data_IF_388358781267
#
_entry.id   IF_388358781267
#
_cell.length_a   1.000
_cell.length_b   1.000
_cell.length_c   1.000
_cell.angle_alpha   90.00
_cell.angle_beta   90.00
_cell.angle_gamma   90.00
#
_symmetry.space_group_name_H-M   'P 1'
#
loop_
_entity.id
_entity.type
_entity.pdbx_description
1 polymer ?
#
# COMPACT_ATOMS: atom_id res chain seq x y z
N UNK A 1 44.32 40.90 31.55
CA UNK A 1 43.63 40.20 32.64
C UNK A 1 42.52 39.33 32.00
N UNK A 2 42.40 38.01 31.98
CA UNK A 2 41.42 37.38 31.60
C UNK A 2 39.79 37.27 32.40
N UNK A 3 39.06 37.23 31.74
CA UNK A 3 37.71 36.28 32.63
C UNK A 3 36.54 37.51 31.98
N UNK A 4 35.19 37.04 31.83
CA UNK A 4 34.81 36.49 31.16
C UNK A 4 33.34 36.27 31.29
N UNK A 5 32.77 36.67 30.33
CA UNK A 5 31.24 36.31 30.17
C UNK A 5 30.81 35.13 30.53
N UNK A 6 29.97 34.83 31.66
CA UNK A 6 29.41 33.50 31.43
C UNK A 6 27.89 34.23 30.47
N UNK A 7 27.79 33.22 28.89
CA UNK A 7 26.84 33.16 28.05
C UNK A 7 26.41 31.94 28.34
N UNK A 8 25.65 31.77 29.35
CA UNK A 8 24.86 30.23 29.32
C UNK A 8 24.28 30.75 27.79
N UNK A 9 24.72 29.61 27.10
CA UNK A 9 23.72 29.08 26.05
C UNK A 9 22.17 29.16 26.59
N UNK A 10 21.15 29.27 26.36
CA UNK A 10 20.43 28.49 26.55
C UNK A 10 20.32 27.31 25.76
N UNK A 11 20.11 25.99 26.90
CA UNK A 11 19.73 25.15 26.74
C UNK A 11 18.38 24.85 25.22
N UNK A 12 19.06 24.31 24.34
CA UNK A 12 17.88 23.98 23.05
C UNK A 12 17.29 23.13 23.34
N UNK A 13 15.76 23.06 23.23
CA UNK A 13 15.04 22.15 24.06
C UNK A 13 15.35 20.63 23.74
N UNK A 14 15.55 19.86 24.81
CA UNK A 14 16.34 19.06 24.60
C UNK A 14 15.59 17.57 23.92
N UNK A 15 15.97 17.56 23.08
CA UNK A 15 15.56 16.88 21.81
C UNK A 15 14.56 15.63 22.49
N UNK A 16 13.47 15.39 22.42
CA UNK A 16 12.67 14.32 22.96
C UNK A 16 12.52 13.16 22.17
N UNK A 17 12.67 11.94 22.04
CA UNK A 17 12.69 10.77 21.45
C UNK A 17 11.91 11.14 20.27
N UNK A 18 10.43 11.34 21.19
CA UNK A 18 9.08 12.01 20.06
C UNK A 18 9.12 12.94 19.33
N UNK A 19 9.86 13.80 19.51
CA UNK A 19 10.17 14.78 18.48
C UNK A 19 11.03 14.90 17.46
N UNK A 20 11.33 13.13 17.43
CA UNK A 20 12.41 13.08 16.25
C UNK A 20 11.77 12.88 14.95
N UNK A 21 12.08 13.32 13.69
CA UNK A 21 11.81 13.43 12.25
C UNK A 21 10.70 11.87 11.88
N UNK A 22 11.40 10.89 12.21
CA UNK A 22 10.74 9.71 12.29
C UNK A 22 9.01 9.50 12.93
N UNK A 23 8.82 10.46 13.88
CA UNK A 23 7.83 10.16 14.39
C UNK A 23 6.54 10.88 14.14
N UNK A 24 7.08 12.43 13.29
CA UNK A 24 6.35 13.54 12.71
C UNK A 24 4.72 12.97 11.72
N UNK A 25 5.13 12.05 10.96
CA UNK A 25 4.12 11.66 10.16
C UNK A 25 3.91 10.29 10.10
N UNK A 26 2.76 9.42 9.74
CA UNK A 26 2.80 7.99 9.46
C UNK A 26 3.50 7.44 8.43
N UNK A 27 3.53 8.12 7.13
CA UNK A 27 4.56 7.50 5.88
C UNK A 27 5.99 7.15 6.90
N UNK A 28 6.90 7.98 7.34
CA UNK A 28 8.17 7.88 7.83
C UNK A 28 8.78 6.60 7.99
N UNK A 29 7.84 6.59 9.43
CA UNK A 29 8.36 4.66 10.04
C UNK A 29 7.70 3.97 9.08
N UNK A 30 6.48 3.79 8.47
CA UNK A 30 5.79 2.81 8.39
C UNK A 30 6.10 2.55 6.61
N UNK A 31 6.48 3.52 5.65
CA UNK A 31 7.26 2.74 4.42
C UNK A 31 8.70 2.34 4.70
N UNK A 32 8.95 2.59 5.64
CA UNK A 32 10.39 2.17 5.82
C UNK A 32 10.60 0.81 6.44
N UNK A 33 10.03 0.33 7.52
CA UNK A 33 9.41 -0.43 8.31
C UNK A 33 8.78 -1.28 6.87
N UNK A 34 7.71 -1.43 6.56
CA UNK A 34 7.29 -2.02 5.55
C UNK A 34 8.11 -2.46 4.78
N UNK A 35 8.77 -1.30 3.84
CA UNK A 35 10.04 -2.16 2.87
C UNK A 35 10.83 -2.97 3.10
N UNK A 36 11.40 -2.49 4.64
CA UNK A 36 12.50 -3.35 4.82
C UNK A 36 11.93 -4.22 5.40
N UNK A 37 10.70 -4.73 5.57
CA UNK A 37 10.00 -5.78 5.96
C UNK A 37 9.65 -6.78 4.70
N UNK A 38 9.22 -6.32 3.63
CA UNK A 38 8.97 -6.98 2.58
C UNK A 38 9.98 -7.05 1.82
N UNK A 39 11.23 -6.54 1.87
CA UNK A 39 12.69 -7.16 1.45
C UNK A 39 12.68 -8.57 2.07
N UNK A 40 12.86 -8.54 3.26
CA UNK A 40 13.46 -9.61 4.00
C UNK A 40 12.54 -10.52 3.80
N UNK A 41 11.42 -10.50 3.83
CA UNK A 41 9.75 -11.69 3.65
C UNK A 41 10.41 -12.10 2.08
N UNK A 42 10.49 -11.45 1.57
CA UNK A 42 11.37 -11.72 -0.31
C UNK A 42 12.43 -12.81 0.06
N UNK A 43 13.45 -12.34 0.71
CA UNK A 43 14.80 -13.20 0.73
C UNK A 43 14.54 -14.51 1.18
N UNK A 44 13.69 -14.24 2.59
CA UNK A 44 13.54 -16.14 3.39
C UNK A 44 12.61 -16.52 2.59
N UNK A 45 12.08 -16.58 1.63
CA UNK A 45 11.02 -16.55 0.88
C UNK A 45 12.01 -17.51 -0.17
N UNK A 46 12.67 -17.13 -0.91
CA UNK A 46 13.35 -17.27 -1.91
C UNK A 46 14.82 -18.19 -1.41
N UNK A 47 15.48 -18.20 -0.29
CA UNK A 47 16.26 -19.30 0.79
C UNK A 47 15.89 -20.33 0.99
N UNK A 48 14.53 -20.19 1.76
CA UNK A 48 13.99 -21.21 2.37
C UNK A 48 13.90 -22.47 1.82
N UNK A 49 13.08 -22.44 0.40
CA UNK A 49 13.47 -24.00 -0.15
C UNK A 49 15.04 -24.23 -0.41
N UNK A 50 15.74 -23.81 -0.56
CA UNK A 50 17.42 -24.15 -0.63
C UNK A 50 17.79 -24.29 0.91
N UNK A 51 17.20 -24.53 2.23
CA UNK A 51 18.10 -24.90 3.44
C UNK A 51 18.58 -23.87 3.98
N UNK A 52 18.53 -23.00 3.59
CA UNK A 52 19.63 -22.05 3.23
C UNK A 52 18.86 -20.81 4.73
N UNK A 53 18.25 -20.09 5.03
CA UNK A 53 17.47 -20.31 6.41
C UNK A 53 17.14 -21.11 7.45
N UNK A 54 17.97 -20.71 8.20
CA UNK A 54 17.35 -21.27 9.70
C UNK A 54 16.43 -20.81 10.78
N UNK A 55 15.53 -19.75 9.72
CA UNK A 55 14.61 -19.50 10.01
C UNK A 55 13.04 -20.49 9.97
N UNK A 56 12.88 -20.98 11.23
CA UNK A 56 11.45 -21.80 11.90
C UNK A 56 10.48 -20.79 11.02
N UNK A 57 10.18 -21.01 9.73
CA UNK A 57 8.49 -20.37 9.38
C UNK A 57 7.52 -21.28 9.72
N UNK A 58 6.49 -20.50 10.38
CA UNK A 58 5.25 -20.36 11.33
C UNK A 58 4.79 -22.19 10.61
N UNK A 59 4.13 -22.65 11.36
CA UNK A 59 3.72 -23.95 11.37
C UNK A 59 3.13 -24.54 10.66
N UNK A 60 2.76 -23.50 9.21
CA UNK A 60 1.59 -23.73 8.03
C UNK A 60 2.57 -23.79 6.54
N UNK A 61 2.02 -23.97 5.48
CA UNK A 61 2.73 -24.13 4.57
C UNK A 61 3.24 -23.28 3.90
N UNK A 62 4.35 -22.95 3.38
CA UNK A 62 5.28 -21.93 2.77
C UNK A 62 4.00 -21.21 1.88
N UNK A 63 2.98 -21.36 0.98
CA UNK A 63 2.45 -20.33 0.20
C UNK A 63 1.43 -19.43 1.48
N UNK A 64 1.09 -20.33 2.01
CA UNK A 64 -0.02 -19.84 3.16
C UNK A 64 0.99 -18.71 3.96
N UNK A 65 2.09 -18.76 4.33
CA UNK A 65 2.59 -18.04 5.13
C UNK A 65 3.45 -16.72 4.62
N UNK A 66 3.35 -16.46 2.82
CA UNK A 66 4.04 -15.98 2.20
C UNK A 66 2.32 -14.94 1.81
N UNK A 67 1.26 -15.40 1.84
CA UNK A 67 0.18 -14.54 1.52
C UNK A 67 -0.11 -13.77 3.00
N UNK A 68 0.03 -14.30 4.04
CA UNK A 68 -0.49 -13.94 5.14
C UNK A 68 0.67 -12.80 5.38
N UNK A 69 1.95 -13.01 4.94
CA UNK A 69 2.73 -12.04 5.63
C UNK A 69 3.09 -10.28 4.57
N UNK A 70 2.36 -11.04 3.11
CA UNK A 70 2.62 -9.99 1.93
C UNK A 70 1.02 -8.80 2.37
N UNK A 71 0.02 -9.37 3.11
CA UNK A 71 -1.23 -8.79 3.03
C UNK A 71 -1.14 -7.99 4.34
N UNK A 72 -0.98 -8.97 5.42
CA UNK A 72 -1.34 -8.21 6.81
C UNK A 72 0.37 -7.39 7.10
N UNK A 73 0.84 -7.81 6.79
CA UNK A 73 2.87 -7.75 7.25
C UNK A 73 2.97 -6.05 6.59
N UNK A 74 3.19 -7.04 4.99
CA UNK A 74 3.93 -5.85 4.02
C UNK A 74 3.17 -4.91 3.89
N UNK A 75 2.03 -5.09 3.36
CA UNK A 75 0.89 -4.50 2.67
C UNK A 75 0.20 -3.55 3.97
N UNK A 76 -0.29 -4.48 5.28
CA UNK A 76 -0.92 -3.70 5.72
C UNK A 76 -0.01 -2.69 7.00
N UNK A 77 0.99 -2.30 6.59
CA UNK A 77 1.96 -1.30 7.28
C UNK A 77 2.02 -0.58 5.83
N UNK A 78 2.13 -0.40 4.84
CA UNK A 78 2.04 0.86 3.99
C UNK A 78 0.59 1.23 3.59
N UNK A 79 -0.49 0.38 3.61
CA UNK A 79 -1.97 1.09 4.41
C UNK A 79 -1.95 1.66 5.40
N UNK A 80 -1.27 1.86 6.36
CA UNK A 80 -0.97 2.01 8.02
C UNK A 80 -0.72 3.34 8.09
N UNK A 81 0.22 3.32 7.15
CA UNK A 81 1.50 4.59 6.71
C UNK A 81 0.99 5.28 5.76
N UNK A 82 0.04 5.10 4.50
CA UNK A 82 -0.66 5.57 3.99
C UNK A 82 -2.13 6.34 4.74
N UNK A 83 -2.77 5.63 5.14
CA UNK A 83 -3.89 6.11 5.77
C UNK A 83 -4.13 7.44 6.69
N UNK A 84 -2.50 7.06 7.67
CA UNK A 84 -2.05 8.07 8.87
C UNK A 84 -1.77 9.02 8.11
N UNK A 85 -1.27 9.56 7.16
CA UNK A 85 -0.41 10.21 6.21
C UNK A 85 -1.56 10.93 5.17
N UNK A 86 -2.49 10.30 5.03
CA UNK A 86 -3.67 11.02 3.75
C UNK A 86 -4.74 11.71 4.49
N UNK A 87 -5.18 11.02 5.54
CA UNK A 87 -6.24 11.24 6.34
C UNK A 87 -6.18 12.71 6.62
N UNK A 88 -5.13 13.36 7.26
CA UNK A 88 -5.20 14.79 7.82
C UNK A 88 -5.80 15.89 6.95
N UNK A 89 -4.87 15.64 5.84
CA UNK A 89 -5.44 16.46 4.80
C UNK A 89 -6.71 16.82 4.14
N UNK A 90 -7.22 15.39 3.71
CA UNK A 90 -8.42 14.83 3.44
C UNK A 90 -9.69 15.28 3.86
N UNK A 91 -9.61 14.70 5.50
CA UNK A 91 -10.91 14.60 6.29
C UNK A 91 -10.37 16.00 7.43
N UNK A 92 -9.89 16.71 7.38
CA UNK A 92 -9.23 18.00 8.05
C UNK A 92 -9.26 16.88 9.63
N UNK A 93 -8.88 16.13 9.98
CA UNK A 93 -8.53 15.29 11.11
C UNK A 93 -6.78 15.55 11.41
N UNK A 94 -6.90 15.14 13.13
CA UNK A 94 -5.63 15.69 13.33
C UNK A 94 -4.22 14.56 13.24
N UNK A 95 -3.50 14.87 12.90
CA UNK A 95 -2.50 14.07 12.62
C UNK A 95 -1.98 12.84 13.13
N UNK A 96 -1.83 11.74 13.32
CA UNK A 96 -1.28 10.97 14.43
C UNK A 96 0.58 11.14 14.32
N UNK A 97 1.11 11.32 15.50
CA UNK A 97 2.33 11.56 15.37
C UNK A 97 2.95 11.46 17.01
N UNK A 98 4.29 11.54 17.19
CA UNK A 98 4.88 11.40 18.27
C UNK A 98 4.66 10.45 19.00
N UNK A 99 4.25 9.39 20.32
CA UNK A 99 4.30 8.13 20.71
C UNK A 99 2.82 7.88 20.62
N UNK A 100 1.66 8.50 19.51
CA UNK A 100 0.75 8.05 19.13
C UNK A 100 1.20 6.90 18.06
N UNK A 101 2.26 7.51 17.31
CA UNK A 101 2.45 7.17 16.06
C UNK A 101 3.16 6.08 16.34
N UNK A 102 3.97 6.05 17.53
CA UNK A 102 5.15 5.00 18.00
C UNK A 102 4.18 3.84 18.66
N UNK A 103 3.54 3.60 19.33
CA UNK A 103 2.49 2.56 19.96
C UNK A 103 1.80 1.84 18.66
N UNK A 104 0.88 2.73 17.73
CA UNK A 104 0.74 1.82 16.24
C UNK A 104 2.14 0.92 15.71
N UNK A 105 3.22 1.39 15.31
CA UNK A 105 4.44 0.88 15.33
C UNK A 105 5.06 -0.12 15.80
N UNK A 106 4.88 -0.06 17.08
CA UNK A 106 5.18 -0.93 18.41
C UNK A 106 4.25 -1.93 17.94
N UNK A 107 2.66 -1.96 17.52
CA UNK A 107 1.34 -2.63 17.93
C UNK A 107 2.04 -3.49 16.57
N UNK A 108 2.29 -3.12 14.89
CA UNK A 108 2.87 -4.13 13.68
C UNK A 108 4.14 -4.56 13.90
N UNK A 109 4.90 -3.94 15.25
CA UNK A 109 6.03 -4.77 15.47
C UNK A 109 5.77 -6.30 15.80
N UNK A 110 5.09 -5.92 16.71
CA UNK A 110 4.68 -7.17 18.42
C UNK A 110 3.68 -7.97 17.38
N UNK A 111 3.31 -7.68 16.41
CA UNK A 111 2.65 -8.68 15.91
C UNK A 111 3.72 -9.72 14.56
N UNK A 112 4.34 -9.44 14.06
CA UNK A 112 5.84 -9.77 13.35
C UNK A 112 6.89 -10.83 14.12
N UNK A 113 7.39 -9.88 15.54
CA UNK A 113 7.90 -10.67 16.90
C UNK A 113 6.92 -11.82 17.26
N UNK A 114 5.72 -11.55 17.19
CA UNK A 114 4.56 -12.82 17.52
C UNK A 114 4.62 -13.58 16.78
N UNK A 115 4.61 -13.54 15.54
CA UNK A 115 4.43 -14.52 14.26
C UNK A 115 6.05 -15.04 14.22
N UNK A 116 7.01 -14.94 14.45
CA UNK A 116 8.15 -15.43 14.25
C UNK A 116 8.54 -15.85 15.56
N UNK A 117 8.11 -15.85 16.70
CA UNK A 117 8.64 -16.10 18.27
C UNK A 117 8.26 -17.38 18.86
N UNK A 118 7.90 -18.08 17.84
CA UNK A 118 7.49 -19.74 17.90
C UNK A 118 6.82 -20.26 19.46
N UNK A 119 6.77 -21.48 19.87
CA UNK A 119 5.77 -21.72 20.87
C UNK A 119 5.82 -20.99 22.37
N UNK A 120 6.67 -20.36 22.21
CA UNK A 120 6.68 -18.94 23.32
C UNK A 120 5.47 -18.33 23.73
N UNK A 121 5.08 -17.65 22.79
CA UNK A 121 3.68 -17.15 22.82
C UNK A 121 2.10 -17.82 21.98
N UNK A 122 1.50 -18.14 23.45
CA UNK A 122 0.26 -18.74 23.25
C UNK A 122 -0.45 -18.40 21.49
N UNK A 123 -1.12 -19.36 20.66
CA UNK A 123 -2.27 -18.79 19.71
C UNK A 123 -2.82 -17.88 19.29
N UNK A 124 -3.82 -17.62 20.45
CA UNK A 124 -4.74 -16.58 21.04
C UNK A 124 -3.89 -15.45 21.32
N UNK A 125 -2.86 -15.34 21.83
CA UNK A 125 -2.02 -14.32 21.59
C UNK A 125 -1.31 -13.27 20.87
N UNK A 126 -0.48 -14.75 19.82
CA UNK A 126 0.01 -14.14 18.43
C UNK A 126 -0.98 -13.49 17.30
N UNK A 127 -2.68 -13.89 17.38
CA UNK A 127 -3.65 -13.39 16.98
C UNK A 127 -3.73 -12.28 17.19
N UNK A 128 -3.72 -11.86 18.65
CA UNK A 128 -4.36 -10.85 19.03
C UNK A 128 -3.33 -9.35 19.11
N UNK A 129 -1.74 -10.10 19.56
CA UNK A 129 -0.55 -9.19 19.12
C UNK A 129 -0.48 -8.89 17.23
N UNK A 130 -0.96 -9.81 16.30
CA UNK A 130 -0.63 -9.81 14.92
C UNK A 130 -1.70 -8.74 14.05
N UNK A 131 -3.02 -8.82 14.67
CA UNK A 131 -3.78 -7.94 14.70
C UNK A 131 -4.50 -7.04 15.14
N UNK A 132 -3.60 -6.31 16.21
CA UNK A 132 -3.51 -5.12 16.72
C UNK A 132 -3.17 -4.03 15.69
N UNK A 133 -2.58 -3.77 15.02
CA UNK A 133 -2.34 -2.65 14.25
C UNK A 133 -3.69 -2.31 13.54
N UNK A 134 -4.21 -2.99 12.99
CA UNK A 134 -5.88 -2.40 12.07
C UNK A 134 -6.69 -2.12 13.24
N UNK A 135 -6.66 -2.73 14.37
CA UNK A 135 -7.94 -2.88 15.36
C UNK A 135 -7.16 -1.32 16.11
N UNK A 136 -6.12 -1.17 16.67
CA UNK A 136 -5.78 0.13 17.03
C UNK A 136 -5.83 1.43 16.37
N UNK A 137 -5.42 1.36 14.77
CA UNK A 137 -5.61 2.10 13.71
C UNK A 137 -7.43 2.68 13.98
N UNK A 138 -8.17 1.41 13.60
CA UNK A 138 -9.31 1.44 13.46
C UNK A 138 -9.92 2.90 14.55
N UNK A 139 -9.90 2.27 15.85
CA UNK A 139 -10.07 3.09 17.24
C UNK A 139 -9.36 4.18 17.37
N UNK A 140 -8.17 4.81 16.98
CA UNK A 140 -7.36 5.98 16.73
C UNK A 140 -8.15 6.92 16.21
N UNK A 141 -8.67 6.59 14.85
CA UNK A 141 -9.16 7.37 13.63
C UNK A 141 -10.86 7.65 13.80
N UNK A 142 -11.42 6.78 14.77
CA UNK A 142 -12.87 6.95 14.70
C UNK A 142 -13.68 8.18 14.75
N UNK A 143 -12.74 8.31 16.15
CA UNK A 143 -13.61 10.27 16.50
C UNK A 143 -13.19 11.24 14.85
N UNK A 144 -11.93 11.15 14.60
CA UNK A 144 -11.61 12.37 13.66
C UNK A 144 -12.75 11.60 12.73
N UNK A 145 -12.77 10.56 12.04
CA UNK A 145 -14.00 10.78 10.97
C UNK A 145 -14.98 10.40 11.28
N UNK A 146 -15.87 10.01 12.58
CA UNK A 146 -16.69 10.62 12.52
C UNK A 146 -17.12 12.37 12.63
N UNK A 147 -16.59 12.89 13.45
CA UNK A 147 -16.40 14.59 12.79
C UNK A 147 -16.38 15.38 11.71
N UNK A 148 -15.35 14.44 10.94
CA UNK A 148 -15.15 14.39 9.49
C UNK A 148 -16.71 15.17 8.44
N UNK A 149 -16.24 16.00 8.11
CA UNK A 149 -17.72 16.87 6.66
C UNK A 149 -17.97 15.59 5.63
N UNK A 150 -17.03 15.42 5.37
CA UNK A 150 -17.37 14.43 4.25
C UNK A 150 -17.33 13.16 5.02
N UNK A 151 -18.42 12.27 5.08
CA UNK A 151 -18.84 10.79 5.94
C UNK A 151 -18.26 10.10 4.99
N UNK A 152 -17.88 10.04 3.80
CA UNK A 152 -17.30 9.14 2.51
C UNK A 152 -16.11 8.70 3.26
N UNK A 153 -15.29 9.27 4.33
CA UNK A 153 -14.01 8.86 4.79
C UNK A 153 -14.40 7.59 5.84
N UNK A 154 -15.62 7.42 6.60
CA UNK A 154 -16.10 6.47 6.86
C UNK A 154 -15.59 4.98 6.35
N UNK A 155 -16.02 5.14 4.90
CA UNK A 155 -15.27 3.55 4.57
C UNK A 155 -13.92 3.26 4.73
N UNK A 156 -13.23 3.64 5.07
CA UNK A 156 -12.08 3.58 5.77
C UNK A 156 -11.95 1.95 7.10
N UNK A 157 -13.64 2.50 7.80
CA UNK A 157 -12.95 1.30 8.76
C UNK A 157 -14.02 0.33 8.28
N UNK A 158 -14.61 -0.38 7.33
CA UNK A 158 -15.04 -1.60 6.98
C UNK A 158 -13.44 -2.51 6.17
N UNK A 159 -13.20 -1.48 5.45
CA UNK A 159 -11.32 -1.66 4.83
C UNK A 159 -10.44 -2.34 6.21
N UNK A 160 -10.49 -1.32 7.28
CA UNK A 160 -9.84 -1.79 8.42
C UNK A 160 -10.10 -2.98 9.26
N UNK A 161 -11.55 -3.30 9.28
CA UNK A 161 -12.50 -4.30 10.04
C UNK A 161 -12.17 -5.74 8.67
N UNK A 162 -11.82 -5.22 7.48
CA UNK A 162 -11.92 -7.01 6.44
C UNK A 162 -10.21 -6.90 6.73
N UNK A 163 -9.72 -6.11 7.41
CA UNK A 163 -7.53 -6.40 7.50
C UNK A 163 -7.88 -7.01 9.19
N UNK A 164 -8.69 -6.96 10.00
CA UNK A 164 -8.72 -7.01 11.46
C UNK A 164 -9.29 -8.61 11.33
N UNK A 165 -10.13 -8.83 10.53
CA UNK A 165 -11.31 -9.48 10.81
C UNK A 165 -10.32 -10.57 9.50
N UNK A 166 -10.11 -10.51 8.55
CA UNK A 166 -9.28 -11.66 7.87
C UNK A 166 -7.95 -12.03 8.29
N UNK A 167 -7.22 -11.44 9.59
CA UNK A 167 -6.49 -11.38 10.17
C UNK A 167 -6.33 -13.16 11.35
N UNK A 168 -7.26 -12.09 11.75
CA UNK A 168 -8.19 -13.09 13.35
C UNK A 168 -8.73 -14.79 12.67
N UNK A 169 -9.68 -14.55 11.59
CA UNK A 169 -9.74 -15.25 10.81
C UNK A 169 -8.70 -16.78 10.55
N UNK A 170 -7.58 -16.39 10.32
CA UNK A 170 -7.06 -16.92 9.40
C UNK A 170 -5.96 -17.60 10.61
N UNK A 171 -5.49 -16.62 11.61
CA UNK A 171 -5.19 -17.41 12.99
C UNK A 171 -5.92 -18.49 13.46
N UNK A 172 -7.17 -18.61 13.51
CA UNK A 172 -8.23 -19.23 14.54
C UNK A 172 -8.22 -20.27 12.72
N UNK A 173 -8.13 -20.19 11.72
CA UNK A 173 -8.01 -21.31 11.07
C UNK A 173 -7.12 -21.92 11.18
N UNK A 174 -5.82 -21.76 11.48
CA UNK A 174 -4.36 -22.01 11.88
C UNK A 174 -4.44 -22.74 13.24
N UNK A 175 -5.01 -22.32 14.26
CA UNK A 175 -5.26 -22.82 15.52
C UNK A 175 -6.30 -24.43 15.04
N UNK A 176 -7.26 -24.22 14.32
CA UNK A 176 -8.53 -25.41 13.98
C UNK A 176 -8.00 -26.45 13.06
N UNK A 177 -6.67 -25.88 12.01
CA UNK A 177 -6.45 -26.99 11.00
C UNK A 177 -6.54 -26.69 9.89
N UNK A 178 -7.41 -25.52 9.45
CA UNK A 178 -8.00 -25.55 8.38
C UNK A 178 -7.63 -24.61 7.35
N UNK A 179 -6.96 -25.59 6.44
CA UNK A 179 -6.12 -24.16 5.53
C UNK A 179 -6.80 -23.70 4.39
N UNK A 180 -8.56 -24.03 4.69
CA UNK A 180 -9.17 -23.69 3.49
C UNK A 180 -9.57 -22.50 4.00
N UNK A 181 -10.40 -22.41 5.12
CA UNK A 181 -10.52 -21.16 5.77
C UNK A 181 -9.47 -20.25 5.93
N UNK A 182 -8.64 -20.62 6.35
CA UNK A 182 -6.59 -19.93 7.18
C UNK A 182 -7.06 -19.26 5.08
N UNK A 183 -6.76 -19.78 3.66
CA UNK A 183 -6.85 -19.05 2.47
C UNK A 183 -8.00 -18.07 2.59
N UNK A 184 -9.01 -18.26 2.58
CA UNK A 184 -10.49 -17.39 3.24
C UNK A 184 -10.11 -16.24 3.57
N UNK A 185 -9.38 -16.43 5.06
CA UNK A 185 -8.76 -15.11 5.98
C UNK A 185 -8.15 -14.32 5.01
N UNK A 186 -6.83 -14.95 4.32
CA UNK A 186 -5.98 -14.17 3.49
C UNK A 186 -7.05 -13.29 2.30
N UNK A 187 -7.77 -14.22 1.60
CA UNK A 187 -8.78 -13.42 0.60
C UNK A 187 -9.26 -12.30 1.45
N UNK A 188 -10.02 -12.25 2.51
CA UNK A 188 -11.07 -11.22 3.14
C UNK A 188 -9.81 -9.95 3.46
N UNK A 189 -8.63 -9.94 3.67
CA UNK A 189 -8.18 -9.68 3.85
C UNK A 189 -7.25 -8.52 2.48
N UNK A 190 -6.87 -8.96 1.32
CA UNK A 190 -6.93 -8.87 0.07
C UNK A 190 -7.54 -8.17 -0.48
N UNK A 191 -9.20 -8.31 -0.35
CA UNK A 191 -10.18 -7.41 -0.39
C UNK A 191 -10.23 -6.14 0.23
N UNK A 192 -9.85 -6.23 1.39
CA UNK A 192 -9.88 -5.08 2.32
C UNK A 192 -8.86 -3.90 1.14
N UNK A 193 -7.86 -4.51 0.85
CA UNK A 193 -6.45 -4.12 0.18
C UNK A 193 -6.97 -3.48 -1.08
N UNK A 194 -7.46 -3.95 -1.78
CA UNK A 194 -8.08 -4.02 -2.78
C UNK A 194 -9.22 -2.70 -2.93
N UNK A 195 -10.19 -2.92 -1.93
CA UNK A 195 -10.89 -1.90 -1.34
C UNK A 195 -10.14 -0.39 -1.42
N UNK A 196 -9.24 -0.63 -0.64
CA UNK A 196 -8.82 0.42 -0.34
C UNK A 196 -7.44 0.82 -1.58
N UNK A 197 -7.23 0.02 -2.50
CA UNK A 197 -6.22 0.34 -3.93
C UNK A 197 -7.23 1.12 -4.56
N UNK A 198 -8.70 1.35 -4.61
CA UNK A 198 -9.61 1.76 -5.77
C UNK A 198 -9.86 2.92 -4.80
N UNK A 199 -10.09 3.38 -3.32
CA UNK A 199 -10.48 4.24 -2.76
C UNK A 199 -9.59 5.76 -2.93
N UNK A 200 -8.54 5.05 -2.34
CA UNK A 200 -7.12 5.80 -2.04
C UNK A 200 -6.76 6.29 -3.91
N UNK A 201 -6.28 4.92 -4.14
CA UNK A 201 -5.30 4.92 -5.09
C UNK A 201 -5.77 4.91 -6.36
N UNK A 202 -6.98 4.68 -6.90
CA UNK A 202 -8.06 5.51 -8.34
C UNK A 202 -8.45 7.01 -7.64
N UNK A 203 -8.43 7.23 -6.66
CA UNK A 203 -9.02 8.68 -6.77
C UNK A 203 -7.90 9.38 -6.82
N UNK A 204 -6.69 9.03 -5.94
CA UNK A 204 -5.28 9.68 -6.25
C UNK A 204 -4.76 10.05 -7.45
N UNK A 205 -5.11 8.86 -8.37
CA UNK A 205 -4.63 8.89 -9.63
C UNK A 205 -5.06 9.61 -10.54
N UNK A 206 -6.49 10.02 -10.26
CA UNK A 206 -7.82 10.60 -10.85
C UNK A 206 -6.58 12.09 -11.01
N UNK A 207 -7.12 12.55 -8.82
CA UNK A 207 -6.37 14.13 -8.41
C UNK A 207 -4.92 14.45 -8.94
N UNK A 208 -4.18 13.34 -9.19
CA UNK A 208 -2.67 13.27 -9.47
C UNK A 208 -2.76 13.85 -11.20
N UNK A 209 -3.08 12.70 -11.98
CA UNK A 209 -3.51 13.18 -13.14
C UNK A 209 -3.98 14.68 -13.55
N UNK A 210 -4.69 14.61 -13.31
CA UNK A 210 -5.50 16.14 -13.08
C UNK A 210 -4.58 16.87 -12.67
N UNK A 211 -3.88 17.08 -11.56
CA UNK A 211 -2.37 18.38 -11.79
C UNK A 211 -1.26 18.23 -12.72
N UNK A 212 -1.59 17.36 -12.93
CA UNK A 212 -0.07 16.91 -13.74
C UNK A 212 -0.74 17.61 -15.20
N UNK A 213 -1.86 17.34 -15.76
CA UNK A 213 -2.28 18.38 -16.81
C UNK A 213 -2.65 19.74 -16.75
N UNK A 214 -3.37 20.07 -15.35
CA UNK A 214 -3.31 21.36 -15.49
C UNK A 214 -2.17 22.16 -15.19
N UNK A 215 -0.90 21.18 -14.92
CA UNK A 215 0.29 22.37 -14.83
C UNK A 215 0.88 22.57 -16.60
N UNK A 216 0.25 21.89 -17.31
CA UNK A 216 0.36 21.62 -18.67
C UNK A 216 -0.61 22.37 -19.84
N UNK A 217 -1.45 23.10 -18.69
CA UNK A 217 -2.90 23.80 -19.17
C UNK A 217 -3.46 23.15 -20.62
N UNK A 218 -3.46 21.79 -20.01
CA UNK A 218 -3.94 20.06 -20.85
C UNK A 218 -5.96 20.87 -20.58
N UNK A 219 -6.42 19.47 -20.96
CA UNK A 219 -8.30 19.33 -20.55
C UNK A 219 -8.21 18.89 -19.19
N UNK A 220 -9.28 19.61 -18.64
CA UNK A 220 -9.66 19.42 -16.86
C UNK A 220 -10.60 18.11 -17.19
N UNK A 221 -9.96 17.46 -16.18
CA UNK A 221 -10.71 16.11 -16.05
C UNK A 221 -11.69 16.13 -14.94
N UNK A 222 -13.27 16.34 -15.41
CA UNK A 222 -14.17 16.72 -14.85
C UNK A 222 -14.40 15.32 -13.82
N UNK A 223 -14.61 15.26 -12.63
CA UNK A 223 -14.85 14.41 -11.55
C UNK A 223 -16.48 13.76 -11.82
N UNK A 224 -16.76 12.55 -12.64
CA UNK A 224 -18.27 12.32 -12.42
C UNK A 224 -18.72 11.52 -11.21
N UNK A 225 -19.77 11.78 -10.67
CA UNK A 225 -20.48 11.53 -9.57
C UNK A 225 -21.06 9.79 -9.88
N UNK A 226 -21.59 9.65 -10.81
CA UNK A 226 -22.45 8.63 -11.16
C UNK A 226 -20.90 7.37 -11.48
N UNK A 227 -20.07 7.77 -12.09
CA UNK A 227 -19.05 6.94 -12.48
C UNK A 227 -18.07 6.50 -11.45
N UNK A 228 -18.20 7.13 -9.92
CA UNK A 228 -17.69 6.72 -8.56
C UNK A 228 -18.40 6.08 -8.25
N UNK A 229 -19.54 6.28 -8.13
CA UNK A 229 -20.74 5.19 -7.10
C UNK A 229 -20.63 3.79 -8.13
N UNK A 230 -20.49 4.08 -9.72
CA UNK A 230 -20.82 2.68 -10.32
C UNK A 230 -19.49 1.70 -10.59
N UNK A 231 -18.43 2.52 -9.90
CA UNK A 231 -16.94 2.28 -9.46
C UNK A 231 -16.81 1.24 -8.05
N UNK A 232 -17.59 2.09 -7.28
CA UNK A 232 -17.75 1.79 -5.79
C UNK A 232 -18.59 0.17 -5.83
N UNK A 233 -19.57 0.49 -6.84
CA UNK A 233 -20.60 -0.52 -6.72
C UNK A 233 -20.12 -2.45 -7.31
N UNK A 234 -20.00 -1.86 -8.75
CA UNK A 234 -19.27 -2.75 -9.60
C UNK A 234 -17.96 -3.62 -8.46
N UNK A 235 -16.75 -2.54 -7.55
CA UNK A 235 -16.32 -3.71 -6.83
C UNK A 235 -16.75 -3.95 -5.39
N UNK A 236 -18.03 -3.60 -5.19
CA UNK A 236 -18.42 -4.48 -4.21
C UNK A 236 -19.32 -5.98 -4.86
N UNK A 237 -19.54 -6.05 -6.13
CA UNK A 237 -20.39 -7.19 -6.32
C UNK A 237 -19.12 -7.67 -6.74
N UNK A 238 -17.94 -7.44 -7.02
CA UNK A 238 -17.16 -8.06 -7.38
C UNK A 238 -16.19 -8.84 -6.04
N UNK A 239 -16.24 -8.09 -5.07
CA UNK A 239 -15.82 -8.43 -3.30
C UNK A 239 -16.89 -9.65 -2.76
N UNK A 240 -18.13 -9.43 -3.33
CA UNK A 240 -19.20 -10.32 -3.30
C UNK A 240 -19.12 -11.91 -3.87
N UNK A 241 -18.66 -11.24 -5.11
CA UNK A 241 -18.43 -12.67 -6.15
C UNK A 241 -17.11 -13.91 -5.95
N UNK A 242 -16.21 -13.06 -4.71
CA UNK A 242 -15.16 -13.85 -4.53
C UNK A 242 -15.19 -14.37 -2.94
N UNK A 243 -15.73 -13.65 -2.31
CA UNK A 243 -15.79 -13.99 -0.68
C UNK A 243 -17.07 -15.03 -0.78
N UNK A 244 -18.03 -14.73 -1.49
CA UNK A 244 -19.69 -15.46 -1.08
C UNK A 244 -19.53 -16.85 -1.84
N UNK A 245 -20.28 -17.95 -1.47
CA UNK A 245 -20.30 -18.93 -2.54
C UNK A 245 -21.32 -18.82 -3.50
N UNK A 246 -20.82 -18.20 -4.47
CA UNK A 246 -21.97 -17.88 -5.99
C UNK A 246 -21.26 -18.73 -6.57
N UNK A 247 -22.28 -19.30 -7.78
CA UNK A 247 -21.77 -19.88 -8.93
C UNK A 247 -20.48 -18.92 -9.97
N UNK A 248 -19.37 -20.31 -9.97
CA UNK A 248 -18.18 -19.34 -10.61
C UNK A 248 -18.27 -18.29 -11.55
N UNK A 249 -19.82 -18.75 -12.61
CA UNK A 249 -19.70 -18.16 -13.89
C UNK A 249 -20.25 -16.73 -13.00
N UNK A 250 -21.41 -16.55 -12.21
CA UNK A 250 -21.58 -14.90 -11.35
C UNK A 250 -20.46 -14.48 -10.82
N UNK A 251 -19.42 -14.73 -10.45
CA UNK A 251 -18.17 -14.25 -9.86
C UNK A 251 -17.66 -13.65 -10.86
N UNK A 252 -17.25 -14.49 -12.09
CA UNK A 252 -16.71 -13.94 -13.54
C UNK A 252 -17.29 -13.33 -13.89
N UNK A 253 -19.02 -12.77 -14.07
CA UNK A 253 -19.51 -11.40 -14.37
C UNK A 253 -19.01 -10.38 -13.55
N UNK A 254 -19.10 -10.38 -12.30
CA UNK A 254 -18.95 -9.48 -11.37
C UNK A 254 -17.33 -8.97 -12.00
N UNK A 255 -16.60 -9.86 -11.83
CA UNK A 255 -15.02 -9.49 -12.68
C UNK A 255 -15.06 -8.47 -13.47
N UNK A 256 -16.13 -9.29 -14.54
CA UNK A 256 -15.96 -8.20 -15.73
C UNK A 256 -16.67 -6.95 -15.88
N UNK A 257 -17.80 -7.17 -15.03
CA UNK A 257 -18.31 -6.11 -15.06
C UNK A 257 -17.46 -4.85 -14.07
N UNK A 258 -16.35 -5.36 -13.46
CA UNK A 258 -15.65 -4.50 -12.44
C UNK A 258 -14.34 -4.08 -13.64
N UNK A 259 -13.84 -4.59 -14.32
CA UNK A 259 -12.96 -4.71 -15.31
C UNK A 259 -13.58 -3.24 -15.96
N UNK A 260 -14.97 -3.75 -16.91
CA UNK A 260 -15.31 -2.82 -17.95
C UNK A 260 -15.57 -1.44 -17.45
N UNK A 261 -15.90 -1.10 -15.95
CA UNK A 261 -16.21 0.21 -15.53
C UNK A 261 -14.78 0.92 -15.16
N UNK A 262 -13.82 -0.42 -15.14
CA UNK A 262 -12.61 0.52 -14.36
C UNK A 262 -11.85 1.12 -15.27
N UNK A 263 -12.01 -0.03 -16.07
CA UNK A 263 -11.95 1.04 -18.13
C UNK A 263 -12.17 1.68 -18.27
N UNK A 264 -13.36 1.96 -18.80
CA UNK A 264 -14.01 3.32 -18.61
C UNK A 264 -13.12 4.71 -17.87
N UNK A 265 -12.92 4.22 -16.27
CA UNK A 265 -12.91 5.10 -15.46
C UNK A 265 -11.01 5.35 -16.02
N UNK A 266 -10.19 4.79 -16.36
CA UNK A 266 -8.73 4.83 -16.67
C UNK A 266 -8.85 5.35 -18.81
N UNK A 267 -9.23 5.21 -18.95
CA UNK A 267 -9.31 6.06 -20.63
C UNK A 267 -10.16 7.35 -20.97
N UNK A 268 -10.69 8.04 -18.93
CA UNK A 268 -10.95 9.26 -19.60
C UNK A 268 -9.66 10.16 -18.75
N UNK A 269 -8.97 9.46 -18.20
CA UNK A 269 -7.54 9.87 -17.65
C UNK A 269 -6.27 10.42 -18.58
N UNK A 270 -6.61 10.06 -20.08
CA UNK A 270 -5.70 10.31 -21.50
C UNK A 270 -4.29 10.38 -20.70
N UNK A 271 -4.31 9.19 -20.41
CA UNK A 271 -2.63 8.67 -20.28
C UNK A 271 -1.31 9.27 -20.93
N UNK A 272 -2.17 9.06 -22.40
CA UNK A 272 -0.73 9.05 -23.19
C UNK A 272 -0.49 11.44 -22.73
N UNK A 273 -0.98 12.00 -22.40
CA UNK A 273 -1.27 13.22 -21.89
C UNK A 273 -0.22 14.04 -21.01
N UNK A 274 0.24 12.29 -20.25
CA UNK A 274 1.19 13.02 -19.05
C UNK A 274 2.38 11.50 -19.18
N UNK A 275 2.68 11.59 -19.97
CA UNK A 275 4.06 10.64 -20.45
C UNK A 275 5.54 10.93 -20.16
N UNK A 276 5.70 12.40 -19.55
CA UNK A 276 6.39 12.46 -19.19
C UNK A 276 6.61 13.27 -17.85
N UNK A 277 5.61 12.91 -17.26
CA UNK A 277 5.24 12.58 -15.71
C UNK A 277 5.24 11.30 -14.75
N UNK A 278 6.50 10.71 -14.66
CA UNK A 278 7.02 9.60 -14.45
C UNK A 278 5.84 9.10 -13.58
N UNK A 279 5.74 9.50 -12.29
CA UNK A 279 5.38 9.32 -11.06
C UNK A 279 3.75 9.06 -11.28
N UNK A 280 2.90 9.58 -12.00
CA UNK A 280 1.75 9.10 -12.84
C UNK A 280 1.63 8.45 -13.66
N UNK A 281 2.47 8.17 -14.41
CA UNK A 281 2.40 7.09 -15.28
C UNK A 281 2.32 6.03 -14.84
N UNK A 282 3.05 5.55 -14.03
CA UNK A 282 3.81 3.90 -13.32
C UNK A 282 2.36 3.90 -12.15
N UNK A 283 1.39 5.50 -12.02
CA UNK A 283 0.10 4.90 -11.12
C UNK A 283 -0.68 4.19 -12.36
N UNK A 284 -0.76 4.95 -13.89
CA UNK A 284 -1.59 4.46 -15.03
C UNK A 284 -1.68 3.02 -15.17
N UNK A 285 -0.13 2.55 -15.22
CA UNK A 285 0.38 1.25 -15.52
C UNK A 285 -0.21 0.32 -14.58
N UNK A 286 -0.24 0.74 -13.07
CA UNK A 286 -0.29 -0.33 -12.01
C UNK A 286 -1.80 -0.16 -11.97
N UNK A 287 -2.72 0.72 -12.52
CA UNK A 287 -4.52 0.59 -12.90
C UNK A 287 -4.55 -0.50 -13.90
N UNK A 288 -3.97 -0.36 -15.15
CA UNK A 288 -3.92 -1.21 -16.49
C UNK A 288 -4.19 -3.10 -15.73
N UNK A 289 -2.95 -3.05 -14.36
CA UNK A 289 -2.85 -4.80 -14.15
C UNK A 289 -3.86 -4.91 -12.99
N UNK A 290 -4.35 -3.59 -12.29
CA UNK A 290 -5.75 -3.72 -11.46
C UNK A 290 -6.57 -4.31 -12.48
N UNK A 291 -7.23 -3.88 -13.64
CA UNK A 291 -7.81 -4.60 -14.24
C UNK A 291 -7.86 -5.69 -14.78
N UNK A 292 -6.71 -5.62 -15.40
CA UNK A 292 -6.14 -7.26 -15.88
C UNK A 292 -6.34 -8.50 -15.14
N UNK A 293 -5.86 -7.81 -13.60
CA UNK A 293 -6.18 -9.47 -12.80
C UNK A 293 -7.89 -9.32 -12.45
N UNK A 294 -8.40 -8.35 -12.53
CA UNK A 294 -9.68 -8.48 -12.82
C UNK A 294 -10.60 -9.48 -13.95
N UNK A 295 -9.88 -9.24 -15.25
CA UNK A 295 -9.95 -10.04 -16.25
C UNK A 295 -9.59 -11.40 -16.01
N UNK A 296 -8.41 -11.58 -15.74
CA UNK A 296 -7.53 -13.29 -15.15
C UNK A 296 -8.48 -13.78 -14.31
N UNK A 297 -9.52 -13.28 -13.00
CA UNK A 297 -9.99 -13.83 -12.39
C UNK A 297 -11.13 -14.09 -12.64
N UNK A 298 -12.21 -13.52 -13.60
CA UNK A 298 -13.31 -13.92 -14.50
C UNK A 298 -12.90 -14.79 -15.94
N UNK A 299 -11.98 -14.45 -16.25
CA UNK A 299 -11.66 -15.67 -17.13
C UNK A 299 -11.46 -17.05 -16.51
N UNK A 300 -10.81 -17.13 -15.82
CA UNK A 300 -10.38 -18.27 -14.84
C UNK A 300 -11.46 -19.14 -14.03
N UNK A 301 -12.50 -18.20 -13.52
CA UNK A 301 -13.96 -18.46 -12.98
C UNK A 301 -14.59 -18.73 -14.46
N UNK A 302 -14.25 -18.22 -15.29
CA UNK A 302 -15.79 -19.10 -16.87
C UNK A 302 -14.59 -20.40 -17.71
N UNK A 303 -13.75 -20.92 -17.03
CA UNK A 303 -13.27 -21.72 -17.31
C UNK A 303 -12.10 -21.93 -18.30
N UNK A 304 -11.50 -20.67 -18.08
CA UNK A 304 -10.08 -21.07 -18.95
C UNK A 304 -9.08 -21.49 -17.87
N UNK A 305 -8.30 -22.26 -18.81
CA UNK A 305 -7.07 -22.85 -17.98
C UNK A 305 -6.08 -22.09 -17.11
N UNK A 306 -6.19 -21.19 -16.49
CA UNK A 306 -5.20 -20.05 -15.71
C UNK A 306 -5.09 -20.39 -14.65
N UNK A 307 -4.13 -20.93 -13.60
CA UNK A 307 -3.84 -20.51 -12.43
C UNK A 307 -4.06 -19.69 -11.13
N UNK A 308 -4.70 -19.79 -10.58
CA UNK A 308 -5.37 -19.24 -9.63
C UNK A 308 -4.46 -17.68 -9.19
N UNK A 309 -3.64 -18.22 -8.69
CA UNK A 309 -2.06 -17.27 -9.28
C UNK A 309 -1.53 -16.00 -10.11
N UNK A 310 -2.68 -16.20 -11.21
CA UNK A 310 -2.22 -15.03 -12.20
C UNK A 310 -3.04 -13.61 -11.55
N UNK A 311 -4.33 -13.88 -11.30
CA UNK A 311 -5.23 -13.05 -10.87
C UNK A 311 -4.59 -12.19 -9.20
N UNK A 312 -3.75 -13.16 -8.67
CA UNK A 312 -3.59 -12.79 -7.46
C UNK A 312 -2.38 -11.95 -7.48
N UNK A 313 -1.46 -12.42 -8.79
CA UNK A 313 -0.01 -11.70 -8.83
C UNK A 313 -0.36 -10.24 -9.68
N UNK A 314 -1.29 -10.38 -10.54
CA UNK A 314 -1.43 -9.30 -11.44
C UNK A 314 -1.96 -8.00 -10.31
N UNK A 315 -2.65 -8.41 -9.59
CA UNK A 315 -2.97 -7.87 -8.47
C UNK A 315 -1.84 -7.22 -7.20
N UNK A 316 -1.35 -8.19 -7.17
CA UNK A 316 -0.43 -8.05 -5.90
C UNK A 316 0.93 -7.44 -6.50
N UNK A 317 1.64 -8.40 -7.15
CA UNK A 317 2.83 -7.58 -8.08
C UNK A 317 2.45 -6.14 -9.00
N UNK A 318 1.66 -6.58 -9.83
CA UNK A 318 1.40 -5.79 -11.21
C UNK A 318 0.82 -4.39 -10.12
N UNK A 319 -0.48 -4.38 -9.95
CA UNK A 319 -0.99 -3.18 -9.27
C UNK A 319 -0.43 -2.88 -8.28
N UNK A 320 -0.62 -3.56 -6.77
CA UNK A 320 -0.64 -3.32 -5.91
C UNK A 320 1.02 -2.50 -5.84
N UNK A 321 1.84 -3.35 -6.25
CA UNK A 321 3.29 -3.17 -5.79
C UNK A 321 4.07 -2.10 -6.47
N UNK A 322 3.63 -1.86 -8.03
CA UNK A 322 3.91 -0.69 -8.61
C UNK A 322 3.32 0.38 -8.43
N UNK A 323 2.07 0.54 -7.66
CA UNK A 323 0.92 1.46 -7.06
C UNK A 323 2.16 2.19 -5.72
N UNK A 324 2.35 1.15 -4.88
CA UNK A 324 3.18 1.33 -3.78
C UNK A 324 4.28 2.12 -4.21
N UNK A 325 5.29 1.62 -4.86
CA UNK A 325 6.31 2.32 -5.17
C UNK A 325 6.17 4.11 -5.69
N UNK A 326 5.22 3.58 -6.94
CA UNK A 326 5.19 5.09 -7.29
C UNK A 326 4.89 6.43 -6.46
N UNK A 327 3.68 5.60 -5.43
CA UNK A 327 2.91 6.68 -4.33
C UNK A 327 3.97 6.98 -3.11
N UNK A 328 4.40 6.00 -2.59
CA UNK A 328 5.75 5.94 -1.51
C UNK A 328 6.70 6.68 -2.17
N UNK A 329 7.15 6.97 -3.30
CA UNK A 329 8.41 7.52 -3.71
C UNK A 329 7.31 9.42 -3.66
N UNK A 330 6.52 9.68 -3.99
CA UNK A 330 5.99 10.63 -4.23
C UNK A 330 5.15 11.49 -2.98
N UNK A 331 4.92 10.77 -2.72
CA UNK A 331 4.80 11.30 -0.54
C UNK A 331 6.08 11.32 0.05
N UNK A 332 7.15 10.64 -0.09
CA UNK A 332 8.25 10.74 0.55
C UNK A 332 8.90 12.42 -0.07
N UNK A 333 8.93 12.57 -1.51
CA UNK A 333 9.47 13.48 -1.71
C UNK A 333 8.69 14.41 -0.95
N UNK A 334 7.50 14.65 -1.34
CA UNK A 334 6.32 15.69 -1.14
C UNK A 334 6.55 16.34 0.19
N UNK A 335 6.37 15.40 1.14
CA UNK A 335 6.65 15.70 2.70
C UNK A 335 7.58 15.61 3.07
N UNK A 336 8.76 15.57 2.93
CA UNK A 336 10.07 16.02 2.86
C UNK A 336 10.64 17.25 2.49
N UNK A 337 9.81 18.00 0.97
CA UNK A 337 10.39 19.21 0.80
C UNK A 337 10.87 18.95 -0.35
N UNK A 338 10.70 18.06 -1.10
CA UNK A 338 11.31 17.98 -2.39
C UNK A 338 10.81 18.00 -3.51
N UNK A 339 11.77 18.24 -5.14
CA UNK A 339 10.73 18.29 -6.16
C UNK A 339 10.43 16.79 -6.04
N UNK A 340 9.18 17.15 -7.00
CA UNK A 340 7.96 15.69 -7.14
C UNK A 340 8.89 15.02 -8.75
N UNK A 341 10.30 15.33 -8.58
CA UNK A 341 10.99 14.29 -10.10
C UNK A 341 12.03 13.45 -9.80
N UNK A 342 11.65 11.77 -9.98
CA UNK A 342 12.28 10.65 -9.64
C UNK A 342 13.38 10.65 -10.67
N UNK A 343 14.69 10.34 -9.92
CA UNK A 343 15.54 10.16 -10.93
C UNK A 343 15.54 8.92 -11.37
N UNK A 344 16.48 8.67 -12.11
CA UNK A 344 16.69 7.91 -13.47
C UNK A 344 16.43 6.12 -12.49
N UNK A 345 16.78 5.94 -11.55
CA UNK A 345 17.62 4.83 -11.03
C UNK A 345 15.85 3.99 -10.37
N UNK A 346 15.24 5.68 -10.02
CA UNK A 346 13.54 5.37 -9.63
C UNK A 346 12.60 5.31 -10.73
N UNK A 347 13.25 5.26 -11.75
CA UNK A 347 12.15 5.05 -13.15
C UNK A 347 12.51 3.56 -13.25
N UNK A 348 14.04 2.98 -13.25
CA UNK A 348 14.73 1.61 -13.46
C UNK A 348 13.70 0.82 -12.39
N UNK A 349 13.73 1.30 -11.38
CA UNK A 349 12.53 0.39 -10.10
C UNK A 349 11.33 0.39 -10.38
N UNK A 350 10.92 1.19 -11.09
CA UNK A 350 9.23 0.72 -11.54
C UNK A 350 8.96 0.33 -12.83
N UNK A 351 9.88 0.50 -13.71
CA UNK A 351 10.01 -0.46 -15.29
C UNK A 351 10.74 -2.18 -14.73
N UNK A 352 11.74 -2.80 -13.75
CA UNK A 352 11.46 -3.82 -13.34
C UNK A 352 10.58 -4.17 -12.39
N UNK A 353 9.57 -3.65 -11.55
CA UNK A 353 8.27 -3.87 -11.26
C UNK A 353 7.33 -4.36 -12.52
N UNK A 354 7.35 -3.66 -13.16
CA UNK A 354 6.69 -3.97 -14.60
C UNK A 354 6.87 -5.56 -14.97
N UNK A 355 8.30 -5.48 -15.07
CA UNK A 355 8.72 -6.89 -15.33
C UNK A 355 8.81 -8.11 -14.31
N UNK A 356 9.00 -8.14 -12.90
CA UNK A 356 8.68 -8.66 -12.21
C UNK A 356 6.93 -9.00 -12.15
N UNK A 357 6.35 -8.41 -12.46
CA UNK A 357 4.80 -8.66 -12.48
C UNK A 357 4.39 -9.79 -13.92
N UNK A 358 4.72 -8.97 -14.68
CA UNK A 358 4.69 -9.96 -16.19
C UNK A 358 5.48 -11.77 -16.16
N UNK A 359 6.48 -11.48 -15.60
CA UNK A 359 6.99 -12.52 -15.70
C UNK A 359 6.47 -13.61 -14.48
N UNK A 360 5.50 -13.12 -13.38
CA UNK A 360 5.24 -13.93 -12.14
C UNK A 360 3.64 -14.44 -12.69
N UNK A 361 3.12 -13.70 -13.96
CA UNK A 361 1.59 -13.46 -14.60
C UNK A 361 1.90 -14.68 -15.44
N UNK A 362 2.86 -14.62 -16.15
CA UNK A 362 3.11 -15.52 -17.29
C UNK A 362 3.17 -17.35 -16.98
N UNK A 363 3.98 -17.30 -15.72
CA UNK A 363 4.14 -18.50 -14.97
C UNK A 363 2.75 -19.31 -14.91
N UNK A 364 1.94 -18.39 -14.41
CA UNK A 364 0.34 -19.53 -14.22
C UNK A 364 -0.79 -19.38 -15.50
N UNK A 365 -0.36 -18.49 -16.42
CA UNK A 365 -0.58 -18.44 -17.74
C UNK A 365 0.06 -19.79 -18.47
N UNK A 366 1.15 -20.72 -18.09
CA UNK A 366 1.20 -21.69 -18.89
C UNK A 366 2.81 -21.12 -19.66
N UNK A 367 3.22 -19.55 -19.80
CA UNK A 367 3.68 -19.65 -21.03
C UNK A 367 5.20 -19.33 -20.64
N UNK A 368 5.49 -19.46 -19.26
CA UNK A 368 6.61 -19.64 -18.69
C UNK A 368 6.60 -21.01 -17.70
N UNK A 369 8.38 -21.92 -17.62
CA UNK A 369 8.58 -21.95 -16.55
C UNK A 369 8.22 -21.96 -14.96
N UNK A 370 7.99 -23.02 -14.45
CA UNK A 370 8.38 -22.50 -12.69
C UNK A 370 9.65 -21.89 -12.25
N UNK A 371 10.56 -21.98 -12.89
CA UNK A 371 11.85 -21.21 -12.76
C UNK A 371 11.59 -19.61 -12.39
N UNK A 372 11.04 -19.08 -13.59
CA UNK A 372 11.12 -17.99 -13.51
C UNK A 372 10.20 -17.00 -12.40
N UNK A 373 10.28 -17.61 -11.68
CA UNK A 373 9.38 -17.42 -10.16
C UNK A 373 10.49 -16.99 -9.03
N UNK A 374 11.66 -17.36 -9.05
CA UNK A 374 12.87 -17.16 -8.59
C UNK A 374 13.51 -15.64 -9.04
N UNK A 375 13.64 -15.60 -10.74
CA UNK A 375 13.86 -14.29 -11.20
C UNK A 375 12.80 -13.06 -11.10
N UNK A 376 11.85 -13.46 -10.83
CA UNK A 376 10.49 -12.22 -10.78
C UNK A 376 10.72 -11.95 -9.30
N UNK A 377 11.06 -12.68 -8.84
CA UNK A 377 11.01 -13.01 -6.71
C UNK A 377 12.88 -11.40 -6.64
N UNK A 378 13.88 -12.08 -7.41
CA UNK A 378 14.81 -10.75 -7.58
C UNK A 378 14.70 -9.68 -8.06
N UNK A 379 13.56 -9.53 -9.13
CA UNK A 379 13.67 -8.53 -9.97
C UNK A 379 12.50 -7.77 -9.05
N UNK A 380 11.66 -8.02 -8.17
CA UNK A 380 10.82 -7.50 -7.38
C UNK A 380 11.71 -6.76 -6.15
N UNK A 381 12.41 -7.47 -5.49
CA UNK A 381 13.33 -7.01 -4.28
C UNK A 381 14.66 -6.40 -4.82
N UNK A 382 15.05 -6.71 -5.71
CA UNK A 382 15.94 -5.68 -6.72
C UNK A 382 15.15 -4.09 -7.01
N UNK A 383 13.41 -3.97 -7.55
CA UNK A 383 13.15 -2.96 -7.43
C UNK A 383 12.73 -2.21 -5.97
N UNK A 384 12.25 -2.87 -4.86
CA UNK A 384 11.74 -2.46 -3.51
C UNK A 384 13.69 -1.92 -2.77
N UNK A 385 14.16 -2.29 -2.91
CA UNK A 385 16.03 -2.24 -2.50
C UNK A 385 16.37 -1.23 -3.20
N UNK A 386 16.21 -0.38 -4.59
CA UNK A 386 16.05 0.60 -4.94
C UNK A 386 15.32 1.51 -4.24
N UNK A 387 14.16 1.34 -3.95
CA UNK A 387 13.54 2.61 -3.24
C UNK A 387 13.98 2.79 -2.10
N UNK A 388 14.30 1.78 -1.46
CA UNK A 388 14.51 2.25 -0.27
C UNK A 388 16.28 2.34 0.10
N UNK A 389 17.25 2.40 -1.01
CA UNK A 389 18.49 2.93 -0.95
C UNK A 389 18.26 4.83 -1.13
N UNK A 390 17.47 5.08 -2.28
CA UNK A 390 17.17 6.56 -2.74
C UNK A 390 16.64 6.78 -1.89
N UNK A 391 15.58 6.32 -0.99
CA UNK A 391 14.54 7.28 -0.20
C UNK A 391 14.52 6.88 1.35
N UNK A 392 15.06 5.91 1.53
CA UNK A 392 15.52 5.39 3.01
C UNK A 392 15.68 6.27 4.00
N UNK A 393 16.36 6.86 3.55
CA UNK A 393 17.30 8.14 4.31
C UNK A 393 16.86 8.97 4.67
N UNK A 394 15.79 9.63 3.47
CA UNK A 394 14.42 10.54 4.12
C UNK A 394 13.58 10.72 5.12
N UNK A 395 13.25 9.51 5.14
CA UNK A 395 12.20 8.97 5.98
C UNK A 395 12.87 9.38 7.41
N UNK A 396 13.88 9.40 7.73
CA UNK A 396 14.39 9.68 8.96
C UNK A 396 15.22 10.69 9.59
N UNK A 397 15.39 11.32 8.23
CA UNK A 397 15.77 12.67 8.17
C UNK A 397 15.06 13.96 7.99
N UNK A 398 15.48 15.51 8.56
CA UNK A 398 14.63 16.28 9.12
C UNK A 398 14.20 16.51 7.27
N UNK A 399 12.74 17.10 7.47
CA UNK A 399 12.51 17.79 6.22
C UNK A 399 12.97 19.06 5.53
N UNK A 400 13.42 19.30 4.20
CA UNK A 400 13.38 20.41 3.56
C UNK A 400 12.64 21.71 4.44
N UNK A 401 13.33 23.02 4.78
CA UNK A 401 12.73 24.23 4.67
C UNK A 401 11.53 24.24 3.48
N UNK A 402 10.37 24.63 3.76
CA UNK A 402 9.18 24.60 2.37
C UNK A 402 9.59 25.91 2.02
N UNK A 403 10.00 26.46 0.69
CA UNK A 403 10.44 27.43 0.32
C UNK A 403 8.95 28.26 0.02
N UNK A 404 9.03 29.26 0.92
CA UNK A 404 8.10 30.18 0.76
C UNK A 404 7.94 30.90 -0.42
N UNK A 405 7.01 30.28 -1.48
CA UNK A 405 7.23 31.18 -2.63
C UNK A 405 6.45 32.37 -1.95
N UNK A 406 7.03 33.89 -2.66
CA UNK A 406 6.36 34.62 -1.50
C UNK A 406 4.49 34.76 -2.21
N UNK A 407 3.88 35.22 -1.64
CA UNK A 407 2.58 35.73 -1.88
C UNK A 407 3.03 37.06 -2.80
N UNK A 408 2.71 36.63 -4.40
CA UNK A 408 2.42 37.28 -5.41
C UNK A 408 1.62 38.57 -5.06
N UNK A 409 2.71 39.73 -4.62
CA UNK A 409 2.02 41.27 -4.12
C UNK A 409 1.12 41.42 -5.22
N UNK A 410 0.04 41.41 -4.75
CA UNK A 410 -0.91 42.08 -5.48
C UNK A 410 -0.71 43.57 -6.22
N UNK A 411 -0.68 43.75 -7.11
CA UNK A 411 -0.04 44.87 -7.73
C UNK A 411 -1.21 45.94 -7.47
N UNK A 412 -0.44 46.70 -6.31
CA UNK A 412 -1.09 48.35 -6.52
C UNK A 412 -0.85 49.27 -7.97
N UNK A 413 -2.36 49.36 -8.40
CA UNK A 413 -2.53 50.30 -9.78
C UNK A 413 -3.77 50.91 -9.14
N UNK A 414 -3.94 51.74 -8.04
CA UNK A 414 -4.71 53.09 -8.06
C UNK A 414 -3.87 53.41 -9.27
N UNK A 415 -4.62 54.06 -10.81
CA UNK A 415 -4.91 55.46 -11.38
C UNK A 415 -5.78 54.95 -12.34
#
# INVERSE_FOLDING_TARGET
MKRGSDLTEPDGPKADFFSAPLWQSGFRPFYLLGVIYGLWLMAAGLFSPLGMSDVSLPLYNLPLWHGHEMVFGFSGAIVAGFILTALPGWAGTEEIRGWRLALLVLAWLSGRGAVYGGEVIPAYGIMILDSSLFCLTGIMLLPGLLRAKNKHYLALLPILGMLCSGNVIFHLAIIDGDMARASWGIQIGLMGVIAKFILAGGFLTTVFTRNALRQKNGPDLKVLPWLEYLSALSLMLFIYGVLADVPERIGGLFAFCAAAVQMGRFLRWRSFLILDAPLVLFMHVSYLWFIGAMILYGAGTMGAEIGTGAWIHAFTVGALSLMMLSLITRVTLRHTGRRLVPGKFMITAFVLMVGAAALRVMVPLRVLSEDWLSVSAMIWVTSFGLYIILHGLLLIRPSLPRENKPKSRAIERSS
#
